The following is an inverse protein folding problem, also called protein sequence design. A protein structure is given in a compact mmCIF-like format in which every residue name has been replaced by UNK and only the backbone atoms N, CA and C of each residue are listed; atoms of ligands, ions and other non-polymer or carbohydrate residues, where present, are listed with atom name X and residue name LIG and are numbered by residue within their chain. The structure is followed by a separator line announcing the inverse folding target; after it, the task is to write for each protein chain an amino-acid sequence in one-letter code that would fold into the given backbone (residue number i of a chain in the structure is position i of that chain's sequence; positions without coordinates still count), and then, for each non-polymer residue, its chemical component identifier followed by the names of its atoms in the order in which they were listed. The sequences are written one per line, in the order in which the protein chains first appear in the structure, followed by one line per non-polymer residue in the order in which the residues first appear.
data_IF_534855315912
#
_entry.id   IF_534855315912
#
_cell.length_a   1.000
_cell.length_b   1.000
_cell.length_c   1.000
_cell.angle_alpha   90.00
_cell.angle_beta   90.00
_cell.angle_gamma   90.00
#
_symmetry.space_group_name_H-M   'P 1'
#
loop_
_entity.id
_entity.type
_entity.pdbx_description
1 polymer ?
#
# COMPACT_ATOMS: atom_id res chain seq x y z
N UNK A 1 -6.82 11.42 -27.59
CA UNK A 1 -6.02 10.51 -26.08
C UNK A 1 -7.42 11.13 -25.02
N UNK A 2 -7.77 10.03 -25.27
CA UNK A 2 -8.46 9.56 -24.13
C UNK A 2 -7.86 9.73 -22.62
N UNK A 3 -8.23 10.06 -21.81
CA UNK A 3 -7.61 10.21 -20.08
C UNK A 3 -9.03 10.06 -19.07
N UNK A 4 -8.99 8.95 -18.42
CA UNK A 4 -9.71 8.66 -17.35
C UNK A 4 -9.84 9.66 -16.23
N UNK A 5 -10.77 10.22 -15.52
CA UNK A 5 -11.31 11.21 -14.90
C UNK A 5 -11.78 10.48 -13.44
N UNK A 6 -10.67 9.86 -12.53
CA UNK A 6 -11.55 9.49 -11.24
C UNK A 6 -11.33 10.16 -10.27
N UNK A 7 -12.68 10.24 -10.02
CA UNK A 7 -12.70 11.23 -8.99
C UNK A 7 -12.45 10.89 -7.65
N UNK A 8 -11.26 11.92 -6.75
CA UNK A 8 -10.70 11.20 -5.92
C UNK A 8 -9.83 12.38 -5.13
N UNK A 9 -9.88 12.67 -4.11
CA UNK A 9 -9.50 13.85 -3.39
C UNK A 9 -7.64 13.88 -2.74
N UNK A 10 -6.65 14.61 -3.17
CA UNK A 10 -5.52 14.54 -3.06
C UNK A 10 -5.17 14.55 -1.56
N UNK A 11 -6.03 14.80 -0.75
CA UNK A 11 -5.82 14.74 1.11
C UNK A 11 -6.62 13.50 1.52
N UNK A 12 -6.99 12.29 0.59
CA UNK A 12 -6.84 11.06 0.92
C UNK A 12 -5.64 10.33 0.80
N UNK A 13 -5.05 9.56 1.08
CA UNK A 13 -3.91 8.39 0.63
C UNK A 13 -4.78 7.72 0.18
N UNK A 14 -5.98 7.19 0.37
CA UNK A 14 -6.54 5.90 -0.51
C UNK A 14 -6.70 6.46 -1.72
N UNK A 15 -6.85 7.77 -2.31
CA UNK A 15 -7.08 8.19 -3.35
C UNK A 15 -5.65 8.23 -4.02
N UNK A 16 -4.61 8.30 -3.57
CA UNK A 16 -3.43 8.24 -4.15
C UNK A 16 -3.14 6.90 -4.59
N UNK A 17 -3.50 5.59 -4.07
CA UNK A 17 -3.52 4.36 -3.58
C UNK A 17 -4.04 3.63 -4.66
N UNK A 18 -5.30 3.95 -4.94
CA UNK A 18 -6.03 3.71 -5.77
C UNK A 18 -5.62 4.06 -7.19
N UNK A 19 -5.07 5.53 -7.33
CA UNK A 19 -4.58 5.88 -8.66
C UNK A 19 -2.82 4.94 -9.34
N UNK A 20 -2.47 4.74 -8.38
CA UNK A 20 -1.17 3.93 -8.47
C UNK A 20 -1.77 2.60 -8.75
N UNK A 21 -2.43 1.87 -8.21
CA UNK A 21 -3.02 0.58 -8.20
C UNK A 21 -3.84 0.76 -9.44
N UNK A 22 -5.16 1.21 -9.59
CA UNK A 22 -5.61 1.79 -11.45
C UNK A 22 -4.51 1.28 -12.36
N UNK A 23 -3.56 2.46 -12.15
CA UNK A 23 -2.68 2.42 -13.45
C UNK A 23 -1.54 1.17 -13.39
N UNK A 24 -1.21 0.55 -12.43
CA UNK A 24 -0.61 -0.99 -12.51
C UNK A 24 -1.20 -2.33 -12.55
N UNK A 25 -2.63 -2.12 -12.46
CA UNK A 25 -3.32 -3.08 -13.20
C UNK A 25 -3.76 -2.96 -14.48
N UNK A 26 -3.82 -1.72 -15.17
CA UNK A 26 -3.92 -1.21 -16.02
C UNK A 26 -2.44 -1.81 -17.06
N UNK A 27 -1.40 -1.19 -16.82
CA UNK A 27 0.15 -1.93 -17.51
C UNK A 27 0.31 -2.99 -17.09
N UNK A 28 -0.32 -3.89 -16.23
CA UNK A 28 -0.39 -5.35 -16.49
C UNK A 28 -1.39 -6.28 -17.04
N UNK A 29 -2.23 -5.92 -17.76
CA UNK A 29 -3.46 -6.00 -18.66
C UNK A 29 -2.54 -6.28 -20.06
N UNK A 30 -1.26 -5.37 -21.05
CA UNK A 30 -0.90 -5.21 -21.54
C UNK A 30 0.58 -4.90 -21.73
N UNK A 31 1.87 -5.76 -21.88
CA UNK A 31 2.75 -5.25 -21.87
C UNK A 31 3.50 -3.98 -22.03
N UNK A 32 3.06 -3.54 -23.42
CA UNK A 32 3.77 -2.66 -23.79
C UNK A 32 2.73 -0.87 -23.22
N UNK A 33 1.66 -1.11 -22.32
CA UNK A 33 0.71 0.14 -22.16
C UNK A 33 1.82 0.46 -21.11
N UNK A 34 2.34 1.80 -20.86
CA UNK A 34 2.41 3.08 -20.26
C UNK A 34 1.34 3.96 -20.08
N UNK A 35 1.09 3.63 -18.37
CA UNK A 35 0.36 4.74 -17.53
C UNK A 35 0.76 6.19 -17.28
N UNK A 36 0.09 6.58 -16.99
CA UNK A 36 0.73 8.58 -16.65
C UNK A 36 -0.44 8.77 -15.67
N UNK A 37 0.40 9.73 -14.55
CA UNK A 37 -1.24 10.14 -13.50
C UNK A 37 -0.56 11.39 -13.50
N UNK A 38 -1.65 12.64 -12.95
CA UNK A 38 -1.39 13.48 -12.20
C UNK A 38 -2.93 14.44 -11.43
N UNK A 39 -3.14 14.99 -10.91
CA UNK A 39 -3.73 15.59 -10.17
C UNK A 39 -4.72 16.75 -11.02
N UNK A 40 -5.56 17.33 -11.23
CA UNK A 40 -6.69 18.00 -11.79
C UNK A 40 -7.42 18.72 -10.93
N UNK A 41 -6.69 19.28 -10.56
CA UNK A 41 -6.98 20.36 -8.84
C UNK A 41 -7.52 19.08 -7.74
N UNK A 42 -8.22 19.65 -6.35
CA UNK A 42 -8.15 18.98 -5.52
C UNK A 42 -8.93 17.34 -5.66
N UNK A 43 -10.33 17.44 -6.53
CA UNK A 43 -10.79 16.64 -6.58
C UNK A 43 -10.88 15.34 -7.77
N UNK A 44 -9.98 15.42 -8.48
CA UNK A 44 -9.76 14.80 -9.30
C UNK A 44 -8.74 13.79 -9.88
N UNK A 45 -8.22 12.41 -10.12
CA UNK A 45 -7.22 11.99 -10.36
C UNK A 45 -6.98 12.06 -11.55
N UNK A 46 -6.43 12.35 -12.52
CA UNK A 46 -6.19 11.57 -14.01
C UNK A 46 -5.33 10.64 -14.46
N UNK A 47 -5.70 9.80 -15.27
CA UNK A 47 -4.84 8.53 -15.51
C UNK A 47 -5.13 8.32 -17.52
N UNK A 48 -4.10 8.58 -17.85
CA UNK A 48 -3.84 8.31 -19.20
C UNK A 48 -2.81 7.06 -19.57
N UNK A 49 -3.43 6.45 -20.83
CA UNK A 49 -2.80 5.49 -21.17
C UNK A 49 -2.26 5.52 -22.33
N UNK A 50 -1.21 5.14 -23.05
CA UNK A 50 -0.67 5.13 -24.56
C UNK A 50 -1.84 4.78 -25.59
N UNK A 51 -2.59 4.01 -25.27
CA UNK A 51 -3.27 3.18 -26.25
C UNK A 51 -4.76 3.53 -26.58
N UNK A 52 -5.04 4.68 -25.26
CA UNK A 52 -6.44 5.57 -25.22
C UNK A 52 -7.90 4.16 -24.99
N UNK A 53 -7.34 3.99 -24.11
CA UNK A 53 -8.84 3.28 -23.27
C UNK A 53 -9.86 4.40 -23.08
N UNK A 54 -11.22 3.19 -22.88
CA UNK A 54 -12.48 4.02 -22.57
C UNK A 54 -12.90 3.58 -21.01
N UNK A 55 -13.48 4.21 -20.49
CA UNK A 55 -13.56 3.65 -19.11
C UNK A 55 -14.04 2.80 -18.83
N UNK A 56 -14.62 2.14 -19.84
CA UNK A 56 -15.22 0.71 -19.77
C UNK A 56 -14.75 -0.50 -19.98
N UNK A 57 -13.68 -0.03 -21.04
CA UNK A 57 -12.81 -1.25 -21.23
C UNK A 57 -11.59 -1.09 -20.05
N UNK A 58 -11.77 0.08 -19.12
CA UNK A 58 -10.94 0.05 -17.75
C UNK A 58 -11.35 -0.63 -16.86
N UNK A 59 -13.05 -1.04 -16.57
CA UNK A 59 -13.86 -1.74 -16.06
C UNK A 59 -13.87 -3.16 -16.09
N UNK A 60 -13.25 -3.46 -17.43
CA UNK A 60 -13.44 -4.82 -18.08
C UNK A 60 -11.48 -5.27 -17.78
N UNK A 61 -10.69 -4.37 -17.43
CA UNK A 61 -9.65 -4.92 -17.34
C UNK A 61 -9.13 -4.97 -15.35
N UNK A 62 -9.85 -4.13 -14.84
CA UNK A 62 -9.82 -4.52 -13.55
C UNK A 62 -10.67 -5.54 -13.16
N UNK A 63 -11.27 -5.98 -13.45
CA UNK A 63 -12.44 -7.07 -13.44
C UNK A 63 -11.61 -8.31 -13.88
N UNK A 64 -11.46 -8.21 -15.36
CA UNK A 64 -10.57 -9.67 -15.69
C UNK A 64 -8.97 -9.65 -14.49
N UNK A 65 -8.69 -9.28 -14.09
CA UNK A 65 -7.48 -9.03 -13.10
C UNK A 65 -7.63 -9.68 -11.82
N UNK A 66 -8.75 -8.76 -10.88
CA UNK A 66 -9.02 -9.66 -9.90
C UNK A 66 -9.74 -11.50 -10.38
N UNK A 67 -10.32 -11.40 -11.60
CA UNK A 67 -10.55 -12.77 -11.86
C UNK A 67 -9.71 -13.98 -12.00
N UNK A 68 -8.12 -13.49 -12.40
CA UNK A 68 -7.03 -13.93 -12.95
C UNK A 68 -6.53 -14.02 -11.13
N UNK A 69 -6.71 -13.47 -10.30
CA UNK A 69 -5.95 -13.30 -8.65
C UNK A 69 -7.00 -14.31 -8.03
N UNK A 70 -8.16 -14.32 -8.39
CA UNK A 70 -9.13 -15.31 -7.58
C UNK A 70 -8.67 -16.86 -7.60
N UNK A 71 -8.22 -16.55 -9.14
CA UNK A 71 -7.93 -18.37 -9.69
C UNK A 71 -6.09 -18.99 -9.41
N UNK A 72 -5.60 -17.68 -9.11
CA UNK A 72 -4.18 -18.04 -9.25
C UNK A 72 -3.85 -19.06 -7.35
N UNK A 73 -2.96 -19.50 -8.11
CA UNK A 73 -2.42 -20.96 -6.76
C UNK A 73 -1.63 -20.02 -5.90
N UNK A 74 -1.17 -18.73 -6.03
CA UNK A 74 -0.61 -18.12 -4.82
C UNK A 74 -1.40 -17.76 -3.89
N UNK A 75 -2.81 -17.37 -4.37
CA UNK A 75 -3.68 -16.13 -3.23
C UNK A 75 -4.77 -17.55 -2.69
N UNK A 76 -4.41 -18.54 -3.46
CA UNK A 76 -4.61 -20.09 -2.87
C UNK A 76 -4.19 -20.91 -1.82
N UNK A 77 -2.43 -20.21 -1.87
CA UNK A 77 -1.88 -21.30 -1.36
C UNK A 77 -1.92 -20.82 0.31
N UNK A 78 -1.79 -22.02 1.04
CA UNK A 78 -2.19 -22.02 2.69
C UNK A 78 -1.46 -23.01 3.05
N UNK A 79 -1.00 -23.36 4.29
CA UNK A 79 -0.26 -23.74 5.26
C UNK A 79 -0.64 -23.91 6.83
N UNK A 80 -0.31 -24.98 7.71
CA UNK A 80 -0.26 -24.53 8.88
C UNK A 80 1.55 -23.89 9.38
N UNK A 81 1.43 -23.25 9.89
CA UNK A 81 3.07 -22.81 9.93
C UNK A 81 2.79 -22.27 11.13
N UNK A 82 1.88 -21.97 11.58
CA UNK A 82 1.40 -21.16 12.99
C UNK A 82 1.13 -21.84 14.19
N UNK A 83 1.48 -21.42 15.44
CA UNK A 83 1.34 -22.52 16.40
C UNK A 83 -0.16 -23.02 16.66
N UNK A 84 -0.85 -23.83 16.87
CA UNK A 84 -2.25 -24.47 17.07
C UNK A 84 -2.68 -24.77 16.23
N UNK A 85 -1.77 -25.50 15.26
CA UNK A 85 -2.65 -25.94 14.07
C UNK A 85 -3.25 -25.21 12.68
N UNK A 86 -3.58 -23.86 12.97
CA UNK A 86 -4.36 -22.93 12.26
C UNK A 86 -3.71 -22.78 10.84
N UNK A 87 -4.42 -23.32 9.74
CA UNK A 87 -3.81 -22.88 8.10
C UNK A 87 -4.39 -21.38 7.86
N UNK A 88 -3.00 -20.87 7.50
CA UNK A 88 -3.34 -19.63 6.77
C UNK A 88 -2.68 -19.21 5.65
N UNK A 89 -2.98 -18.08 4.62
CA UNK A 89 -2.30 -17.73 3.47
C UNK A 89 -1.04 -17.90 3.47
N UNK A 90 -0.27 -18.56 2.43
CA UNK A 90 1.59 -18.54 2.27
C UNK A 90 1.97 -17.45 2.17
N UNK A 91 1.16 -17.14 1.47
CA UNK A 91 1.84 -15.22 1.05
C UNK A 91 1.56 -14.06 2.01
N UNK A 92 0.76 -14.61 3.35
CA UNK A 92 0.56 -13.16 3.82
C UNK A 92 1.69 -12.78 4.68
N UNK A 93 1.60 -11.45 5.10
CA UNK A 93 2.78 -10.86 5.89
C UNK A 93 2.83 -11.21 7.13
N UNK A 94 1.25 -11.44 8.09
CA UNK A 94 1.46 -11.65 9.40
C UNK A 94 0.44 -12.74 9.44
N UNK A 95 1.35 -13.80 9.55
CA UNK A 95 0.48 -15.26 10.10
C UNK A 95 0.19 -15.39 11.68
N UNK A 96 0.59 -14.40 12.42
CA UNK A 96 0.98 -15.44 13.92
C UNK A 96 2.48 -15.19 14.06
N UNK A 97 2.87 -16.28 15.33
CA UNK A 97 3.78 -16.77 15.81
C UNK A 97 4.26 -18.02 14.83
N UNK A 98 5.25 -18.28 14.03
CA UNK A 98 5.88 -18.97 13.14
C UNK A 98 6.29 -20.37 14.38
N UNK A 99 5.83 -21.81 14.57
CA UNK A 99 6.06 -22.14 15.89
C UNK A 99 7.47 -23.23 16.03
N UNK A 100 8.89 -22.82 15.15
CA UNK A 100 10.03 -23.76 15.27
C UNK A 100 10.83 -23.87 14.18
N UNK A 101 11.81 -24.56 14.23
CA UNK A 101 12.33 -24.95 12.85
C UNK A 101 11.82 -25.58 11.56
N UNK A 102 10.92 -26.39 12.11
CA UNK A 102 10.19 -26.69 10.92
C UNK A 102 8.78 -26.38 10.48
N UNK A 103 8.18 -25.77 10.95
CA UNK A 103 7.54 -24.82 10.80
C UNK A 103 7.92 -23.81 9.85
N UNK A 104 8.98 -23.12 10.04
CA UNK A 104 9.97 -22.16 9.35
C UNK A 104 10.24 -22.79 7.90
N UNK A 105 11.13 -24.30 7.62
CA UNK A 105 11.43 -24.63 6.43
C UNK A 105 9.89 -24.92 5.95
N UNK A 106 9.07 -25.49 6.18
CA UNK A 106 7.62 -25.66 5.60
C UNK A 106 7.17 -24.49 5.30
N UNK A 107 7.29 -23.41 6.01
CA UNK A 107 6.74 -22.30 5.41
C UNK A 107 7.22 -21.86 4.29
N UNK A 108 8.98 -21.54 4.76
CA UNK A 108 9.92 -21.21 3.58
C UNK A 108 10.14 -21.82 1.84
N UNK A 109 9.94 -22.93 2.10
CA UNK A 109 9.28 -24.09 0.74
C UNK A 109 7.98 -23.65 0.18
N UNK A 110 7.17 -23.13 0.80
CA UNK A 110 5.39 -22.99 0.23
C UNK A 110 5.60 -22.02 -0.43
N UNK A 111 6.41 -20.65 0.32
CA UNK A 111 6.79 -19.57 -0.06
C UNK A 111 7.14 -19.34 -1.22
N UNK A 112 8.13 -20.20 -1.39
CA UNK A 112 9.05 -20.57 -2.81
C UNK A 112 7.96 -20.98 -3.68
N UNK A 113 6.88 -22.30 -3.59
CA UNK A 113 6.70 -22.19 -4.99
C UNK A 113 5.32 -21.84 -4.85
N UNK A 114 4.93 -20.91 -3.75
CA UNK A 114 3.95 -20.19 -4.42
C UNK A 114 4.39 -18.65 -5.14
N UNK A 115 5.61 -18.08 -4.59
CA UNK A 115 6.36 -17.36 -5.90
C UNK A 115 6.84 -17.34 -6.98
N UNK A 116 7.40 -18.70 -7.35
CA UNK A 116 7.55 -19.45 -8.53
C UNK A 116 6.37 -19.85 -9.65
N UNK A 117 5.16 -19.60 -8.76
CA UNK A 117 3.80 -19.64 -9.43
C UNK A 117 3.40 -18.00 -9.80
N UNK A 118 3.91 -17.13 -9.69
CA UNK A 118 3.58 -15.54 -9.91
C UNK A 118 4.02 -15.52 -11.54
N UNK A 119 3.00 -14.62 -11.94
CA UNK A 119 2.84 -14.86 -13.41
C UNK A 119 3.25 -13.52 -14.29
N UNK A 120 2.95 -12.20 -13.43
CA UNK A 120 3.29 -11.59 -14.12
C UNK A 120 4.34 -10.23 -13.01
N UNK A 121 4.73 -9.30 -13.66
CA UNK A 121 5.66 -8.28 -12.79
C UNK A 121 4.93 -7.73 -11.93
N UNK A 122 3.70 -7.20 -11.76
CA UNK A 122 2.62 -6.73 -10.81
C UNK A 122 2.66 -7.56 -9.59
N UNK A 123 2.33 -8.92 -10.05
CA UNK A 123 2.23 -9.72 -8.99
C UNK A 123 3.43 -10.38 -8.40
N UNK A 124 4.92 -9.91 -8.41
CA UNK A 124 6.43 -9.90 -7.75
C UNK A 124 6.38 -8.36 -7.33
N UNK A 125 6.08 -7.16 -8.13
CA UNK A 125 5.84 -6.38 -6.97
C UNK A 125 5.04 -6.12 -5.47
N UNK A 126 4.11 -6.72 -5.98
CA UNK A 126 3.41 -6.36 -5.00
C UNK A 126 3.62 -7.93 -4.05
N UNK A 127 3.52 -8.91 -4.52
CA UNK A 127 4.55 -9.92 -3.09
C UNK A 127 5.56 -9.26 -2.21
N UNK A 128 6.42 -8.93 -3.68
CA UNK A 128 7.70 -8.47 -2.70
C UNK A 128 7.48 -6.79 -1.90
N UNK A 129 6.25 -6.17 -2.28
CA UNK A 129 5.51 -4.64 -1.15
C UNK A 129 4.82 -4.93 -0.06
N UNK A 130 4.26 -6.53 -0.18
CA UNK A 130 3.75 -6.79 0.74
C UNK A 130 4.49 -6.94 2.07
N UNK A 131 5.85 -7.62 1.53
CA UNK A 131 6.63 -8.26 3.01
C UNK A 131 6.35 -9.81 3.62
N UNK A 132 6.61 -10.21 4.23
CA UNK A 132 7.03 -11.59 5.16
C UNK A 132 6.90 -11.50 6.56
N UNK A 133 6.95 -12.57 7.38
CA UNK A 133 7.24 -12.94 8.57
C UNK A 133 8.19 -12.83 8.57
N UNK A 134 9.09 -12.36 9.39
CA UNK A 134 10.34 -12.16 9.77
C UNK A 134 11.14 -12.83 10.89
N UNK A 135 12.18 -13.52 10.38
CA UNK A 135 13.28 -14.14 11.68
C UNK A 135 14.29 -13.34 11.55
N UNK A 136 14.49 -12.04 11.16
CA UNK A 136 15.69 -11.09 10.94
C UNK A 136 15.37 -9.78 12.01
N UNK A 137 14.05 -9.52 12.24
CA UNK A 137 13.60 -7.96 13.21
C UNK A 137 13.71 -8.39 14.77
N UNK A 138 14.78 -7.95 15.26
CA UNK A 138 14.27 -8.48 17.27
C UNK A 138 14.39 -7.16 17.67
N UNK A 139 13.57 -6.90 18.53
CA UNK A 139 13.18 -6.01 19.98
C UNK A 139 14.68 -6.37 20.94
N UNK A 140 14.83 -5.51 20.45
CA UNK A 140 16.40 -5.23 21.42
C UNK A 140 16.67 -4.29 22.89
N UNK A 141 15.70 -4.21 22.97
CA UNK A 141 14.90 -3.35 24.11
C UNK A 141 14.90 -4.35 25.53
N UNK A 142 15.00 -5.53 25.17
CA UNK A 142 14.69 -6.72 26.24
C UNK A 142 16.17 -7.48 26.42
N UNK A 143 16.58 -7.62 27.63
CA UNK A 143 17.78 -8.42 27.93
C UNK A 143 18.34 -9.66 26.93
N UNK A 144 16.98 -10.64 26.67
CA UNK A 144 17.20 -10.93 25.43
C UNK A 144 15.97 -10.85 24.29
N UNK A 145 16.87 -10.75 23.41
CA UNK A 145 16.78 -10.03 22.17
C UNK A 145 15.20 -11.49 21.62
N UNK A 146 14.51 -10.15 21.40
CA UNK A 146 13.19 -11.48 20.71
C UNK A 146 12.44 -10.91 19.31
N UNK A 147 12.51 -12.24 18.79
CA UNK A 147 12.42 -12.09 17.05
C UNK A 147 10.55 -11.68 17.05
N UNK A 148 10.80 -10.37 16.14
CA UNK A 148 9.35 -9.98 15.88
C UNK A 148 8.94 -10.00 14.72
N UNK A 149 8.47 -11.28 14.56
CA UNK A 149 7.99 -11.67 12.82
C UNK A 149 6.96 -11.02 12.06
N UNK A 150 5.92 -10.11 13.08
CA UNK A 150 5.82 -9.21 12.16
C UNK A 150 5.90 -7.76 11.45
N UNK A 151 7.56 -7.90 12.04
CA UNK A 151 7.71 -6.37 11.94
C UNK A 151 9.00 -6.62 9.81
N UNK A 152 8.59 -8.14 9.61
CA UNK A 152 9.19 -7.90 8.16
C UNK A 152 8.03 -7.34 6.87
N UNK A 153 6.52 -7.13 8.01
CA UNK A 153 5.79 -6.81 6.43
C UNK A 153 5.54 -5.26 6.49
N UNK A 154 4.74 -5.25 5.24
CA UNK A 154 4.46 -3.70 4.67
C UNK A 154 3.96 -2.92 6.28
N UNK A 155 4.30 -1.61 6.30
CA UNK A 155 3.56 -0.81 7.19
C UNK A 155 1.86 -0.32 6.11
N UNK A 156 2.12 -0.81 5.28
CA UNK A 156 0.63 -0.14 4.18
C UNK A 156 -0.16 -1.31 4.92
N UNK A 157 -0.04 -2.43 4.97
CA UNK A 157 -0.96 -3.57 5.42
C UNK A 157 -1.34 -3.46 6.71
N UNK A 158 -2.64 -2.58 6.66
CA UNK A 158 -3.06 -2.09 8.04
C UNK A 158 -4.41 -2.54 8.40
N UNK A 159 -4.86 -3.93 8.20
CA UNK A 159 -5.75 -4.89 8.59
C UNK A 159 -6.02 -4.76 9.72
N UNK A 160 -7.40 -4.88 10.62
CA UNK A 160 -7.26 -4.79 11.72
C UNK A 160 -7.10 -6.51 11.97
N UNK A 161 -6.55 -6.86 12.93
CA UNK A 161 -5.87 -8.31 13.57
C UNK A 161 -6.93 -8.76 14.50
N UNK A 162 -8.46 -8.44 14.52
CA UNK A 162 -9.42 -9.15 15.68
C UNK A 162 -9.20 -10.67 14.86
N UNK A 163 -10.21 -11.63 16.07
CA UNK A 163 -9.86 -13.00 15.79
C UNK A 163 -8.64 -14.12 14.82
N UNK A 164 -7.71 -13.24 14.95
CA UNK A 164 -6.45 -14.23 14.43
C UNK A 164 -6.78 -14.00 12.64
N UNK A 165 -7.24 -13.16 12.22
CA UNK A 165 -7.72 -13.15 11.15
C UNK A 165 -6.29 -12.79 9.69
N UNK A 166 -5.70 -12.90 8.93
CA UNK A 166 -5.15 -12.67 8.52
C UNK A 166 -4.98 -11.93 6.32
N UNK A 167 -4.69 -10.95 6.27
CA UNK A 167 -4.81 -10.24 5.43
C UNK A 167 -5.69 -10.61 3.79
N UNK A 168 -4.42 -11.77 3.41
CA UNK A 168 -4.60 -12.67 2.38
C UNK A 168 -6.23 -13.06 2.28
N UNK A 169 -6.39 -13.99 3.15
CA UNK A 169 -7.64 -14.33 2.86
C UNK A 169 -8.85 -13.56 3.39
N UNK A 170 -8.57 -12.59 4.23
CA UNK A 170 -9.81 -11.77 4.85
C UNK A 170 -9.83 -10.84 4.22
N UNK A 171 -9.17 -9.94 3.51
CA UNK A 171 -9.24 -8.89 2.38
C UNK A 171 -9.15 -9.41 1.03
N UNK A 172 -7.69 -9.52 0.78
CA UNK A 172 -7.49 -9.77 -1.07
C UNK A 172 -8.08 -10.76 -1.63
N UNK A 173 -8.40 -12.26 -1.06
CA UNK A 173 -9.39 -13.02 -2.11
C UNK A 173 -10.41 -12.61 -1.95
N UNK A 174 -11.20 -11.90 -0.55
CA UNK A 174 -12.82 -11.54 -0.63
C UNK A 174 -12.89 -10.68 -1.70
N UNK A 175 -12.02 -9.80 -1.80
CA UNK A 175 -12.15 -8.61 -2.71
C UNK A 175 -12.01 -8.85 -4.17
N UNK A 176 -11.06 -10.42 -4.39
CA UNK A 176 -11.23 -10.86 -5.97
C UNK A 176 -12.18 -11.91 -6.15
N UNK A 177 -12.76 -12.03 -5.10
CA UNK A 177 -14.19 -12.83 -5.53
C UNK A 177 -15.01 -12.09 -5.62
N UNK A 178 -15.70 -10.67 -4.81
CA UNK A 178 -16.29 -9.54 -5.01
C UNK A 178 -16.76 -9.48 -6.55
N UNK A 179 -15.19 -9.02 -6.95
CA UNK A 179 -15.10 -8.29 -7.91
C UNK A 179 -15.55 -8.92 -9.30
N UNK A 180 -14.87 -10.01 -9.30
CA UNK A 180 -14.95 -11.11 -10.31
C UNK A 180 -16.48 -11.88 -10.06
N UNK A 181 -17.58 -11.75 -9.78
CA UNK A 181 -18.64 -11.74 -9.23
C UNK A 181 -19.28 -10.66 -9.67
N UNK A 182 -18.92 -9.14 -9.66
CA UNK A 182 -19.25 -8.09 -10.45
C UNK A 182 -19.81 -8.36 -11.92
N UNK A 183 -20.44 -7.86 -12.51
CA UNK A 183 -20.39 -7.46 -14.67
C UNK A 183 -19.36 -5.90 -14.48
N UNK A 184 -18.98 -5.95 -15.91
CA UNK A 184 -18.03 -4.18 -15.85
C UNK A 184 -18.60 -3.76 -15.90
N UNK A 185 -20.21 -3.20 -15.83
CA UNK A 185 -20.75 -1.99 -15.48
C UNK A 185 -21.36 -1.48 -13.63
N UNK A 186 -21.36 -2.41 -13.41
CA UNK A 186 -21.11 -2.35 -11.53
C UNK A 186 -19.56 -2.06 -11.16
N UNK A 187 -18.76 -2.53 -12.05
CA UNK A 187 -17.09 -2.22 -12.06
C UNK A 187 -17.25 -0.88 -12.35
N UNK A 188 -17.33 -0.76 -13.39
CA UNK A 188 -17.24 1.02 -13.68
C UNK A 188 -18.57 1.98 -13.11
N UNK A 189 -19.32 1.88 -12.54
CA UNK A 189 -20.05 2.45 -11.44
C UNK A 189 -19.22 2.82 -10.28
N UNK A 190 -18.59 1.44 -10.13
CA UNK A 190 -18.12 1.76 -8.72
C UNK A 190 -16.68 2.80 -8.80
N UNK A 191 -15.80 2.43 -9.81
CA UNK A 191 -14.28 2.99 -9.69
C UNK A 191 -14.69 4.09 -10.03
N UNK A 192 -15.52 4.97 -11.39
CA UNK A 192 -15.86 5.99 -11.48
C UNK A 192 -16.75 6.78 -10.37
N UNK A 193 -17.04 6.49 -9.02
CA UNK A 193 -17.71 6.80 -8.12
C UNK A 193 -19.52 7.65 -8.19
N UNK A 194 -19.98 6.75 -9.39
CA UNK A 194 -21.53 6.66 -9.58
C UNK A 194 -22.27 5.86 -8.98
N UNK A 195 -21.72 4.51 -7.72
CA UNK A 195 -22.28 4.36 -7.17
C UNK A 195 -21.08 3.72 -5.86
N UNK A 196 -21.60 3.57 -4.52
CA UNK A 196 -20.77 3.52 -3.48
C UNK A 196 -21.25 2.33 -2.84
N UNK A 197 -20.78 0.73 -3.75
CA UNK A 197 -21.34 -0.69 -2.84
C UNK A 197 -20.09 -1.20 -2.46
N UNK A 198 -20.27 -1.33 -1.21
CA UNK A 198 -19.33 -2.20 -0.23
C UNK A 198 -19.45 -3.62 0.56
N UNK A 199 -19.83 -4.36 -0.54
CA UNK A 199 -20.51 -5.86 0.00
C UNK A 199 -18.90 -6.49 0.94
N UNK A 200 -17.79 -6.21 0.86
CA UNK A 200 -17.28 -7.02 1.75
C UNK A 200 -17.34 -6.41 3.51
N UNK A 201 -18.24 -5.55 3.60
CA UNK A 201 -18.42 -5.16 5.18
C UNK A 201 -20.02 -4.86 5.41
N UNK A 202 -20.25 -3.82 4.09
CA UNK A 202 -22.18 -3.63 4.40
C UNK A 202 -22.24 -2.43 5.20
N UNK A 203 -21.46 -2.12 6.02
CA UNK A 203 -21.72 -1.21 7.18
C UNK A 203 -21.08 0.13 6.82
N UNK A 204 -21.70 1.41 7.87
CA UNK A 204 -20.81 2.68 7.73
C UNK A 204 -19.32 2.48 8.32
N UNK A 205 -18.98 2.08 9.29
CA UNK A 205 -17.51 1.54 10.51
C UNK A 205 -17.09 0.79 9.44
N UNK A 206 -17.02 0.62 8.21
CA UNK A 206 -16.51 -0.48 7.07
C UNK A 206 -14.72 -0.40 6.89
N UNK A 207 -13.91 -1.44 7.60
CA UNK A 207 -12.53 -1.87 7.33
C UNK A 207 -12.21 -2.24 5.82
N UNK A 208 -13.22 -1.59 4.65
CA UNK A 208 -13.02 -2.09 3.03
C UNK A 208 -11.52 -1.46 2.73
N UNK A 209 -11.11 0.53 3.32
CA UNK A 209 -10.43 0.51 2.78
C UNK A 209 -8.77 0.31 3.48
N UNK A 210 -9.05 -0.35 4.17
CA UNK A 210 -7.84 -0.89 4.77
C UNK A 210 -6.62 -0.44 5.64
N UNK A 211 -7.30 0.86 6.33
CA UNK A 211 -6.40 1.51 7.04
C UNK A 211 -5.90 2.64 6.13
N UNK A 212 -5.85 3.15 4.71
CA UNK A 212 -5.81 3.43 3.92
C UNK A 212 -6.42 5.23 3.91
N UNK A 213 -7.77 4.95 5.10
CA UNK A 213 -8.29 6.09 5.79
C UNK A 213 -9.11 6.01 6.80
N UNK A 214 -9.39 6.98 7.63
CA UNK A 214 -10.73 6.04 8.24
C UNK A 214 -11.61 5.51 7.81
N UNK A 215 -11.90 4.64 9.13
CA UNK A 215 -12.83 3.33 8.45
C UNK A 215 -14.24 3.82 8.16
N UNK A 216 -14.77 3.27 6.79
CA UNK A 216 -15.58 3.93 6.23
C UNK A 216 -16.18 3.40 5.06
N UNK A 217 -17.79 3.49 4.37
CA UNK A 217 -17.99 2.36 3.31
C UNK A 217 -17.49 2.72 2.51
N UNK A 218 -17.02 2.02 1.63
CA UNK A 218 -15.84 1.94 0.40
C UNK A 218 -16.18 1.03 -0.85
N UNK A 219 -16.61 1.53 -2.01
CA UNK A 219 -16.89 0.54 -3.17
C UNK A 219 -15.68 -0.15 -3.11
N UNK A 220 -15.64 -1.97 -3.14
CA UNK A 220 -14.93 -2.78 -3.42
C UNK A 220 -14.04 -2.83 -4.48
N UNK A 221 -14.64 -2.10 -6.09
CA UNK A 221 -14.03 -1.92 -6.98
C UNK A 221 -12.81 -0.60 -6.73
N UNK A 222 -12.89 0.35 -6.34
CA UNK A 222 -11.48 1.10 -5.98
C UNK A 222 -10.98 0.63 -4.48
N UNK A 223 -11.61 0.00 -3.65
CA UNK A 223 -10.98 -1.00 -2.60
C UNK A 223 -9.71 -1.85 -3.26
N UNK A 224 -10.20 -2.63 -4.23
CA UNK A 224 -9.41 -3.34 -4.78
C UNK A 224 -8.08 -3.10 -5.45
N UNK A 225 -8.19 -1.76 -6.77
CA UNK A 225 -7.67 -1.26 -7.16
C UNK A 225 -6.69 -0.26 -6.36
N UNK A 226 -6.97 0.34 -4.90
CA UNK A 226 -5.89 0.76 -4.37
C UNK A 226 -5.34 -0.46 -3.11
N UNK A 227 -5.55 -1.47 -2.77
CA UNK A 227 -4.61 -2.50 -2.72
C UNK A 227 -3.73 -2.46 -3.66
N UNK A 228 -3.22 -2.15 -4.95
CA UNK A 228 -2.55 -2.22 -5.98
C UNK A 228 -1.50 -1.41 -5.62
N UNK A 229 -1.85 -0.36 -5.21
CA UNK A 229 -0.91 1.03 -5.32
C UNK A 229 0.37 0.53 -4.09
N UNK A 230 -0.03 -0.31 -3.45
CA UNK A 230 0.78 -1.21 -2.84
C UNK A 230 2.13 -1.21 -3.23
N UNK A 231 1.90 -1.82 -4.82
CA UNK A 231 2.86 -2.80 -5.13
C UNK A 231 4.18 -1.54 -5.82
N UNK A 232 3.82 -0.54 -5.64
CA UNK A 232 4.86 0.69 -5.64
C UNK A 232 5.51 1.19 -4.80
N UNK A 233 5.41 0.60 -3.70
CA UNK A 233 5.89 1.34 -2.28
C UNK A 233 6.57 0.01 -1.95
N UNK A 234 7.59 -0.33 -2.06
CA UNK A 234 8.62 -1.77 -1.19
C UNK A 234 8.85 -1.81 -0.27
N UNK A 235 8.97 -2.97 0.58
CA UNK A 235 9.65 -3.15 1.73
C UNK A 235 10.93 -3.47 1.83
N UNK A 236 12.00 -3.21 2.87
CA UNK A 236 13.32 -3.14 2.78
C UNK A 236 13.68 -4.03 3.82
N UNK A 237 14.10 -5.13 3.77
CA UNK A 237 14.79 -6.11 4.82
C UNK A 237 15.81 -5.34 5.29
N UNK A 238 15.47 -5.40 6.43
CA UNK A 238 16.67 -4.85 7.72
C UNK A 238 16.22 -5.32 8.78
N UNK A 239 18.16 -5.64 9.11
CA UNK A 239 18.28 -6.04 10.91
C UNK A 239 19.18 -5.02 11.75
N UNK A 240 18.75 -3.98 10.95
CA UNK A 240 19.03 -2.22 11.46
C UNK A 240 17.54 -1.85 12.38
N UNK A 241 16.61 -1.95 11.76
CA UNK A 241 15.32 -1.25 12.40
C UNK A 241 14.95 -2.36 12.82
N UNK A 242 13.98 -2.51 13.95
CA UNK A 242 12.96 -3.18 15.00
C UNK A 242 12.21 -3.60 13.75
N UNK A 243 11.35 -2.16 12.56
CA UNK A 243 10.60 -3.00 11.28
C UNK A 243 11.33 -2.47 10.25
N UNK A 244 10.95 -3.61 9.37
CA UNK A 244 11.58 -3.15 8.21
C UNK A 244 10.65 -1.84 7.64
N UNK A 245 11.76 -0.89 6.63
CA UNK A 245 11.13 0.40 6.32
C UNK A 245 10.41 0.11 5.16
N UNK A 246 9.54 1.03 5.12
CA UNK A 246 8.18 0.79 3.80
C UNK A 246 8.13 1.72 3.16
N UNK A 247 8.47 1.78 1.80
CA UNK A 247 9.30 3.12 0.89
C UNK A 247 7.41 3.66 1.12
N UNK A 248 7.46 5.28 1.44
CA UNK A 248 6.61 6.33 1.55
C UNK A 248 6.11 6.54 3.11
N UNK A 249 6.57 5.48 4.11
CA UNK A 249 6.67 5.59 5.87
C UNK A 249 7.77 6.46 6.32
N UNK A 250 7.04 7.06 6.50
CA UNK A 250 8.68 7.57 7.48
C UNK A 250 7.81 7.67 9.12
N UNK A 251 9.29 7.27 10.16
CA UNK A 251 8.87 7.01 11.59
C UNK A 251 9.15 8.85 11.81
N UNK A 252 8.37 8.94 12.87
CA UNK A 252 8.84 10.13 13.85
C UNK A 252 8.92 9.90 15.64
N UNK A 253 10.15 9.60 16.16
CA UNK A 253 10.31 9.89 17.40
C UNK A 253 10.24 11.16 17.94
N UNK A 254 9.10 11.30 19.14
CA UNK A 254 8.84 12.29 19.48
C UNK A 254 8.77 11.91 21.67
N UNK A 255 8.74 13.04 21.57
CA UNK A 255 8.57 12.95 23.73
C UNK A 255 7.41 11.92 24.09
N UNK A 256 6.70 11.98 22.79
CA UNK A 256 5.22 10.88 23.43
C UNK A 256 5.61 9.16 22.92
N UNK A 257 6.57 8.65 21.93
CA UNK A 257 7.30 7.99 21.70
C UNK A 257 7.19 7.68 19.66
N UNK A 258 7.53 6.49 19.60
CA UNK A 258 7.42 6.64 18.19
C UNK A 258 6.01 6.84 17.03
N UNK A 259 5.37 7.66 16.33
CA UNK A 259 4.66 7.85 15.47
C UNK A 259 5.41 7.84 13.85
N UNK A 260 4.05 6.97 13.42
CA UNK A 260 4.50 6.99 11.51
C UNK A 260 3.56 7.77 10.55
N UNK A 261 4.01 8.66 9.87
CA UNK A 261 3.68 9.75 9.08
C UNK A 261 3.86 8.87 7.55
N UNK A 262 2.93 8.90 6.28
CA UNK A 262 3.26 9.06 5.11
C UNK A 262 2.91 10.30 4.45
N UNK A 263 4.81 10.14 3.45
CA UNK A 263 4.63 11.08 2.27
C UNK A 263 4.32 10.08 0.94
N UNK A 264 3.52 11.05 0.40
CA UNK A 264 3.21 10.77 -1.29
C UNK A 264 3.44 11.88 -1.68
N UNK A 265 3.94 11.82 -3.00
CA UNK A 265 4.33 12.55 -3.91
C UNK A 265 2.80 13.12 -4.53
N UNK A 266 2.56 14.76 -4.34
CA UNK A 266 1.40 15.01 -5.06
C UNK A 266 1.84 15.72 -6.50
N UNK A 267 1.40 14.91 -8.01
CA UNK A 267 2.02 15.22 -9.45
C UNK A 267 0.72 16.08 -10.31
N UNK A 268 1.38 17.14 -10.31
CA UNK A 268 0.58 18.45 -11.10
C UNK A 268 0.93 18.19 -12.38
N UNK A 269 2.00 17.03 -13.13
CA UNK A 269 2.19 17.00 -14.56
C UNK A 269 2.36 15.83 -14.24
N UNK A 270 1.82 14.88 -15.70
CA UNK A 270 1.72 13.95 -16.02
C UNK A 270 2.89 12.88 -15.44
N UNK A 271 3.19 11.87 -14.52
CA UNK A 271 3.95 11.06 -14.30
C UNK A 271 4.13 9.40 -14.77
N UNK A 272 4.53 9.22 -15.15
CA UNK A 272 4.78 7.36 -15.51
C UNK A 272 5.06 6.85 -14.10
N UNK A 273 4.46 5.90 -13.93
CA UNK A 273 4.70 5.17 -12.73
C UNK A 273 5.70 4.24 -12.55
N UNK A 274 6.81 4.38 -13.35
CA UNK A 274 8.15 4.06 -13.24
C UNK A 274 9.12 5.51 -12.47
N UNK A 275 8.93 6.56 -12.94
CA UNK A 275 9.04 7.88 -12.12
C UNK A 275 8.29 8.15 -11.12
N UNK A 276 6.91 7.88 -10.46
CA UNK A 276 6.14 7.30 -9.20
C UNK A 276 7.80 7.04 -8.31
N UNK A 277 7.65 5.74 -9.08
CA UNK A 277 8.25 4.69 -8.65
C UNK A 277 9.71 4.80 -7.80
N UNK A 278 10.65 5.84 -8.80
CA UNK A 278 11.98 6.30 -8.45
C UNK A 278 11.91 7.48 -7.18
N UNK A 279 10.84 8.47 -7.54
CA UNK A 279 10.97 9.38 -6.33
C UNK A 279 10.22 8.94 -5.36
N UNK A 280 9.16 8.87 -4.93
CA UNK A 280 8.60 7.52 -3.69
C UNK A 280 9.87 6.65 -2.97
N UNK A 281 10.62 6.04 -3.56
CA UNK A 281 12.43 5.37 -3.13
C UNK A 281 12.71 6.20 -2.96
N UNK A 282 12.82 7.10 -2.86
CA UNK A 282 14.14 8.55 -2.49
C UNK A 282 14.50 8.33 -1.56
N UNK A 283 15.69 8.81 -0.80
CA UNK A 283 16.03 9.23 -0.08
C UNK A 283 15.31 10.95 -0.06
N UNK A 284 15.69 11.37 -0.61
CA UNK A 284 15.23 12.84 -0.84
C UNK A 284 13.48 13.04 -0.26
N UNK A 285 13.05 12.51 -0.50
CA UNK A 285 11.29 12.16 -0.46
C UNK A 285 11.46 11.98 1.31
N UNK A 286 11.96 10.89 1.51
CA UNK A 286 11.50 10.29 2.42
C UNK A 286 12.53 11.54 4.00
N UNK A 287 13.74 11.91 3.79
CA UNK A 287 14.24 13.02 4.54
C UNK A 287 13.38 13.85 4.14
N UNK A 288 12.95 14.68 3.41
CA UNK A 288 11.81 16.24 3.65
C UNK A 288 10.54 15.56 4.41
N UNK A 289 10.19 14.15 3.95
CA UNK A 289 8.54 14.43 4.87
C UNK A 289 9.02 14.16 6.00
N UNK A 290 10.35 13.73 6.54
CA UNK A 290 10.70 13.53 7.94
C UNK A 290 11.03 14.84 8.73
N UNK A 291 11.79 15.73 7.92
CA UNK A 291 11.80 17.38 8.29
C UNK A 291 10.73 18.14 8.33
N UNK A 292 9.67 17.78 6.98
CA UNK A 292 8.80 18.70 7.33
C UNK A 292 7.64 18.57 8.94
N UNK A 293 8.28 17.92 9.55
CA UNK A 293 7.37 17.88 11.17
C UNK A 293 8.48 18.76 11.86
N UNK A 294 9.37 18.76 11.41
CA UNK A 294 10.49 19.87 12.41
C UNK A 294 10.33 21.73 11.89
N UNK A 295 9.86 21.76 10.73
CA UNK A 295 10.84 23.19 10.86
C UNK A 295 9.74 24.04 11.44
N UNK A 296 8.90 24.55 11.78
CA UNK A 296 8.12 25.14 12.76
C UNK A 296 8.57 25.54 14.28
N UNK A 297 9.52 24.39 14.24
CA UNK A 297 9.89 23.61 15.60
C UNK A 297 11.20 24.52 16.30
N UNK A 298 12.11 25.57 15.49
CA UNK A 298 13.38 26.13 15.70
C UNK A 298 14.42 25.30 15.92
N UNK A 299 14.64 23.58 15.97
CA UNK A 299 15.32 22.80 16.09
C UNK A 299 16.28 22.11 15.85
N UNK A 300 16.43 22.33 14.33
CA UNK A 300 16.86 21.88 13.36
C UNK A 300 18.26 22.83 13.43
N UNK A 301 19.18 21.91 13.08
CA UNK A 301 20.53 22.49 12.86
C UNK A 301 21.01 23.03 11.41
N UNK A 302 21.79 24.18 11.20
CA UNK A 302 21.92 24.58 10.16
C UNK A 302 21.98 23.78 8.83
N UNK A 303 22.92 22.71 9.17
CA UNK A 303 23.35 21.35 8.08
C UNK A 303 21.71 21.08 7.69
N UNK A 304 21.18 20.58 9.26
CA UNK A 304 19.62 19.81 8.54
C UNK A 304 19.02 21.14 7.26
N UNK A 305 18.77 22.05 8.20
CA UNK A 305 18.30 22.92 7.28
C UNK A 305 18.58 23.40 5.42
N UNK A 306 20.50 23.35 5.43
CA UNK A 306 21.03 23.25 3.96
C UNK A 306 20.56 21.86 3.37
N UNK A 307 21.10 20.51 3.90
CA UNK A 307 20.42 19.09 3.32
C UNK A 307 19.32 19.31 3.00
N UNK A 308 18.07 19.95 3.89
CA UNK A 308 16.49 19.94 3.38
C UNK A 308 16.02 20.65 2.11
N UNK A 309 17.33 21.89 2.09
CA UNK A 309 16.62 22.77 0.64
C UNK A 309 17.39 22.19 -0.46
N UNK A 310 18.53 21.72 -0.46
CA UNK A 310 18.88 20.51 -1.45
C UNK A 310 18.16 19.38 -1.86
N UNK A 311 17.37 18.84 -0.94
CA UNK A 311 17.22 17.77 -1.32
C UNK A 311 15.44 18.05 -1.82
N UNK A 312 15.04 18.98 -1.07
CA UNK A 312 13.70 19.79 -1.96
C UNK A 312 14.05 20.36 -3.14
N UNK A 313 15.09 20.88 -3.62
CA UNK A 313 15.72 21.31 -4.99
C UNK A 313 15.57 19.94 -6.14
N UNK A 314 16.04 18.92 -5.69
CA UNK A 314 16.23 18.13 -6.80
C UNK A 314 14.91 17.24 -6.28
N UNK A 315 14.14 16.92 -5.83
CA UNK A 315 12.68 17.45 -5.93
C UNK A 315 11.88 17.82 -6.79
N UNK A 316 12.14 19.16 -7.00
CA UNK A 316 11.29 20.31 -7.57
C UNK A 316 12.63 19.79 -9.29
N UNK A 317 13.35 19.49 -9.27
CA UNK A 317 13.66 19.20 -10.50
C UNK A 317 13.14 18.08 -11.18
N UNK A 318 12.79 17.27 -10.30
CA UNK A 318 11.72 15.93 -10.79
C UNK A 318 10.62 16.30 -11.08
N UNK A 319 10.31 17.55 -11.05
CA UNK A 319 9.28 18.43 -11.20
C UNK A 319 7.98 18.12 -10.09
N UNK A 320 8.49 17.53 -9.07
CA UNK A 320 7.66 17.40 -8.23
C UNK A 320 7.49 19.23 -6.93
N UNK A 321 6.50 19.49 -6.91
CA UNK A 321 6.37 20.85 -6.35
C UNK A 321 5.70 21.01 -5.04
N UNK A 322 4.93 19.55 -4.47
CA UNK A 322 3.98 19.26 -3.34
C UNK A 322 4.21 17.96 -3.06
N UNK A 323 3.98 17.38 -2.12
CA UNK A 323 3.86 16.47 -0.92
C UNK A 323 3.05 16.32 -0.47
N UNK A 324 2.25 15.17 -0.37
CA UNK A 324 0.97 15.38 0.91
C UNK A 324 1.25 14.33 2.35
N UNK A 325 1.43 14.58 3.70
CA UNK A 325 1.64 14.19 4.30
C UNK A 325 0.65 13.86 5.42
N UNK A 326 0.30 12.38 5.77
CA UNK A 326 -0.62 11.66 6.42
C UNK A 326 -0.17 11.36 7.51
N UNK A 327 -0.84 11.55 9.18
CA UNK A 327 -0.52 11.02 10.06
C UNK A 327 -1.00 9.52 10.39
N UNK A 328 -0.89 8.56 10.48
CA UNK A 328 -1.14 6.89 10.85
C UNK A 328 -1.87 7.54 12.27
N UNK A 329 -3.02 6.88 12.50
CA UNK A 329 -3.62 7.32 13.45
C UNK A 329 -3.60 5.19 14.08
N UNK A 330 -3.87 5.39 15.33
CA UNK A 330 -3.86 4.35 15.91
C UNK A 330 -4.49 3.79 17.22
N UNK A 331 -5.52 3.37 17.13
CA UNK A 331 -6.34 3.28 19.02
C UNK A 331 -5.91 2.94 19.80
N UNK A 332 -6.26 3.06 21.16
CA UNK A 332 -5.96 2.96 22.36
C UNK A 332 -6.13 1.27 22.60
N UNK A 333 -5.56 0.32 22.19
CA UNK A 333 -6.13 -1.04 22.62
C UNK A 333 -5.58 -1.95 22.76
N UNK A 334 -5.37 -2.98 23.47
CA UNK A 334 -4.16 -4.28 23.31
C UNK A 334 -3.65 -4.71 21.82
N UNK A 335 -4.96 -4.73 20.70
CA UNK A 335 -4.49 -5.00 19.12
C UNK A 335 -5.13 -3.57 18.86
N UNK A 336 -4.38 -2.62 18.74
CA UNK A 336 -4.25 -1.55 17.82
C UNK A 336 -4.90 -1.49 16.55
N UNK A 337 -5.73 -0.77 16.18
CA UNK A 337 -6.08 -0.71 14.73
C UNK A 337 -5.80 0.23 14.24
N UNK A 338 -5.30 0.68 12.45
CA UNK A 338 -4.45 1.92 12.08
C UNK A 338 -5.13 2.24 11.16
N UNK A 339 -5.11 3.71 11.10
CA UNK A 339 -5.78 4.43 9.61
C UNK A 339 -4.73 5.68 9.69
N UNK A 340 -4.65 5.87 8.21
CA UNK A 340 -4.58 7.04 7.79
C UNK A 340 -5.52 8.06 8.19
N UNK A 341 -5.16 9.41 8.98
CA UNK A 341 -5.97 10.77 8.85
C UNK A 341 -5.59 11.76 7.30
N UNK A 342 -6.70 12.72 7.31
CA UNK A 342 -6.46 13.76 5.90
C UNK A 342 -4.85 13.97 5.51
N UNK A 343 -4.54 14.01 4.46
CA UNK A 343 -3.43 14.79 4.60
C UNK A 343 -3.23 15.86 4.33
N UNK A 344 -2.27 16.38 5.09
CA UNK A 344 -1.21 18.13 4.86
C UNK A 344 -0.59 18.68 3.86
N UNK A 345 -0.63 19.27 2.93
CA UNK A 345 0.08 19.83 1.89
C UNK A 345 1.53 20.68 2.31
N UNK A 346 2.52 19.79 1.94
CA UNK A 346 3.65 20.18 2.05
C UNK A 346 4.33 21.31 0.42
N UNK A 347 4.60 22.04 0.82
CA UNK A 347 5.41 22.73 -0.43
C UNK A 347 6.82 22.72 0.11
N UNK A 348 7.33 22.01 -1.57
CA UNK A 348 8.44 21.88 -1.59
C UNK A 348 10.30 23.00 -1.89
#
# INVERSE_FOLDING_TARGET
MSVLRIPADYDDAFSHMLGFGLASILEDAVEDRICRLWWSGRHTLMVETNDEITEMECAHIVRAHAERWHKSQWLNARGSYAGKGKTVATLSPRIGTVAGREEWVALERDRRDAIDSLRTTLDERYIGALGEPSYWSLNRTKATPEIQQKFGASLWEMTPRNRGNEFVTMRLLKLASIITARTAEKVHSGLFGLTNVDELAGTEDSHTPTGLKVPSRTDNARAWCALFGFSNCPVYRSVHYETSPTAGFIRHDSGGGPSWHVVLPLTEKSWTLAKYRSVIRSYALDYVGENALHLDQDSLSDSTVALYAELCRWLRDQGLRYCMLFQRHGTQAKSPEYWLLRGQLIRL
#
